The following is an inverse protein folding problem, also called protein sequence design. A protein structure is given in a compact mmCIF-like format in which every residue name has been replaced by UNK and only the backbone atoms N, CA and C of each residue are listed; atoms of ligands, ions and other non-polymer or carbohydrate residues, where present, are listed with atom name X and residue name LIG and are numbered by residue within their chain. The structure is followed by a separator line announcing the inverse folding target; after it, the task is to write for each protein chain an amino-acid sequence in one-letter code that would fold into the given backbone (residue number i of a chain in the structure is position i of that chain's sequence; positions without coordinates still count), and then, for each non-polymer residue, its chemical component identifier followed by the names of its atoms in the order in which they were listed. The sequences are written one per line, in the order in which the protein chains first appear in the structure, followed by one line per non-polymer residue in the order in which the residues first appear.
data_IF_156834545993
#
_entry.id   IF_156834545993
#
_cell.length_a   1.000
_cell.length_b   1.000
_cell.length_c   1.000
_cell.angle_alpha   90.00
_cell.angle_beta   90.00
_cell.angle_gamma   90.00
#
_symmetry.space_group_name_H-M   'P 1'
#
loop_
_entity.id
_entity.type
_entity.pdbx_description
1 polymer ?
#
# COMPACT_ATOMS: atom_id res chain seq x y z
N UNK A 1 25.51 -17.71 -63.69
CA UNK A 1 24.54 -16.44 -62.42
C UNK A 1 24.77 -18.35 -61.32
N UNK A 2 25.54 -17.83 -60.11
CA UNK A 2 25.03 -18.72 -58.89
C UNK A 2 24.67 -18.03 -58.11
N UNK A 3 23.15 -18.45 -57.66
CA UNK A 3 22.38 -17.98 -56.94
C UNK A 3 22.99 -18.36 -55.56
N UNK A 4 23.61 -17.97 -54.60
CA UNK A 4 23.93 -18.08 -53.16
C UNK A 4 22.67 -17.76 -52.46
N UNK A 5 22.18 -18.54 -51.56
CA UNK A 5 21.30 -18.49 -51.06
C UNK A 5 22.25 -18.03 -49.51
N UNK A 6 21.42 -17.03 -49.02
CA UNK A 6 22.07 -16.19 -47.63
C UNK A 6 21.19 -17.00 -46.44
N UNK A 7 21.42 -17.96 -45.65
CA UNK A 7 20.45 -18.44 -44.65
C UNK A 7 20.59 -17.48 -43.42
N UNK A 8 19.36 -17.10 -43.56
CA UNK A 8 18.99 -15.88 -42.32
C UNK A 8 18.94 -17.28 -40.95
N UNK A 9 19.93 -17.22 -40.31
CA UNK A 9 19.88 -17.26 -39.02
C UNK A 9 18.43 -16.34 -37.92
N UNK A 10 17.80 -17.36 -37.76
CA UNK A 10 16.78 -16.87 -36.84
C UNK A 10 17.12 -17.21 -35.33
N UNK A 11 17.61 -15.74 -34.99
CA UNK A 11 17.41 -15.76 -33.08
C UNK A 11 16.08 -16.02 -32.80
N UNK A 12 15.70 -17.50 -32.20
CA UNK A 12 14.75 -17.32 -31.10
C UNK A 12 14.92 -16.27 -30.06
N UNK A 13 14.78 -15.56 -29.64
CA UNK A 13 14.44 -14.75 -27.97
C UNK A 13 13.93 -16.05 -27.20
N UNK A 14 15.19 -16.52 -26.36
CA UNK A 14 15.38 -17.55 -25.43
C UNK A 14 14.51 -16.95 -24.21
N UNK A 15 12.72 -17.76 -24.63
CA UNK A 15 12.52 -17.43 -23.46
C UNK A 15 12.44 -17.84 -22.16
N UNK A 16 13.01 -16.77 -21.31
CA UNK A 16 13.58 -16.63 -20.25
C UNK A 16 12.10 -17.28 -18.83
N UNK A 17 12.82 -18.20 -18.14
CA UNK A 17 11.94 -18.58 -17.32
C UNK A 17 11.32 -17.99 -16.43
N UNK A 18 10.18 -17.75 -16.14
CA UNK A 18 9.24 -16.98 -14.50
C UNK A 18 10.02 -17.42 -13.63
N UNK A 19 10.89 -16.29 -12.76
CA UNK A 19 11.38 -15.90 -11.28
C UNK A 19 10.13 -16.11 -10.45
N UNK A 20 9.87 -17.70 -9.65
CA UNK A 20 8.84 -16.84 -8.81
C UNK A 20 9.30 -17.84 -7.23
N UNK A 21 8.82 -16.44 -6.39
CA UNK A 21 9.04 -16.37 -4.87
C UNK A 21 7.60 -16.67 -3.81
N UNK A 22 7.90 -17.66 -3.19
CA UNK A 22 7.20 -18.75 -2.65
C UNK A 22 7.37 -18.41 -1.23
N UNK A 23 8.35 -17.94 -0.55
CA UNK A 23 9.11 -18.22 0.71
C UNK A 23 8.94 -16.71 1.33
N UNK A 24 8.77 -16.32 2.63
CA UNK A 24 8.90 -15.31 3.79
C UNK A 24 9.34 -15.13 4.95
N UNK A 25 10.00 -14.36 5.86
CA UNK A 25 10.22 -14.72 6.74
C UNK A 25 9.91 -13.04 7.47
N UNK A 26 9.20 -13.72 8.85
CA UNK A 26 8.53 -12.87 9.71
C UNK A 26 9.56 -12.01 10.24
N UNK A 27 9.22 -10.61 10.58
CA UNK A 27 10.29 -9.62 10.84
C UNK A 27 9.72 -9.43 12.08
N UNK A 28 8.20 -9.10 12.60
CA UNK A 28 7.87 -9.15 14.02
C UNK A 28 6.44 -10.01 13.88
N UNK A 29 5.78 -10.15 14.43
CA UNK A 29 4.38 -10.93 15.11
C UNK A 29 3.67 -9.06 15.48
N UNK A 30 2.51 -8.66 15.37
CA UNK A 30 2.13 -7.64 15.75
C UNK A 30 0.16 -7.91 16.36
N UNK A 31 1.13 -8.12 17.55
CA UNK A 31 -0.56 -8.45 18.94
C UNK A 31 -1.40 -8.00 18.07
N UNK A 32 -2.87 -8.23 19.02
CA UNK A 32 -4.11 -7.52 19.06
C UNK A 32 -3.99 -6.41 20.06
N UNK A 33 -5.06 -5.28 20.06
CA UNK A 33 -5.32 -4.54 21.26
C UNK A 33 -6.85 -3.89 21.52
N UNK A 34 -6.64 -3.56 22.59
CA UNK A 34 -7.70 -3.42 23.46
C UNK A 34 -7.89 -1.90 22.98
N UNK A 35 -9.36 -2.00 21.87
CA UNK A 35 -9.63 -0.32 21.62
C UNK A 35 -10.90 0.08 22.36
N UNK A 36 -11.01 -0.90 23.62
CA UNK A 36 -12.29 -0.59 24.63
C UNK A 36 -13.11 -1.84 24.41
N UNK A 37 -14.42 -1.04 23.94
CA UNK A 37 -15.60 -2.16 23.69
C UNK A 37 -15.16 -3.25 22.24
N UNK A 38 -14.41 -3.16 21.71
CA UNK A 38 -13.92 -4.56 20.78
C UNK A 38 -12.44 -4.43 20.59
N UNK A 39 -11.41 -5.03 20.24
CA UNK A 39 -10.04 -5.60 20.07
C UNK A 39 -10.02 -4.78 18.26
N UNK A 40 -8.95 -4.24 18.28
CA UNK A 40 -8.47 -4.24 16.62
C UNK A 40 -7.27 -5.23 16.83
N UNK A 41 -8.24 -6.21 15.90
CA UNK A 41 -7.77 -7.54 15.64
C UNK A 41 -7.05 -7.47 13.92
N UNK A 42 -7.56 -6.64 13.14
CA UNK A 42 -7.04 -6.78 11.43
C UNK A 42 -5.90 -6.12 11.23
N UNK A 43 -5.09 -6.24 10.78
CA UNK A 43 -3.99 -5.60 9.96
C UNK A 43 -4.64 -4.91 8.71
N UNK A 44 -4.43 -4.28 8.85
CA UNK A 44 -4.71 -3.20 7.59
C UNK A 44 -3.47 -2.18 6.62
N UNK A 45 -3.53 -1.11 6.47
CA UNK A 45 -2.56 -0.22 5.91
C UNK A 45 -1.51 -0.37 6.46
N UNK A 46 -0.19 -0.33 5.09
CA UNK A 46 1.16 -0.82 5.51
C UNK A 46 2.45 0.46 5.00
N UNK A 47 2.91 0.77 5.47
CA UNK A 47 4.09 1.40 5.09
C UNK A 47 5.42 1.01 5.60
N UNK A 48 6.47 1.59 4.46
CA UNK A 48 8.44 1.19 4.18
C UNK A 48 8.54 2.47 4.83
N UNK A 49 9.86 2.49 5.48
CA UNK A 49 10.75 3.61 5.28
C UNK A 49 11.92 2.90 5.35
N UNK A 50 13.16 3.49 5.21
CA UNK A 50 14.48 3.13 5.78
C UNK A 50 14.98 2.21 6.48
N UNK A 51 14.16 2.60 8.13
CA UNK A 51 14.57 1.98 9.23
C UNK A 51 13.27 1.54 10.00
N UNK A 52 12.31 1.94 9.40
CA UNK A 52 10.97 0.98 9.99
C UNK A 52 9.91 0.80 8.89
N UNK A 53 9.01 -0.37 9.90
CA UNK A 53 7.53 -0.51 8.89
C UNK A 53 6.80 -0.24 10.12
N UNK A 54 5.49 0.32 9.25
CA UNK A 54 4.31 0.53 9.77
C UNK A 54 2.98 -0.10 9.28
N UNK A 55 2.37 -0.43 10.14
CA UNK A 55 1.05 -1.25 10.13
C UNK A 55 -0.22 -0.82 10.99
N UNK A 56 -1.15 -0.39 10.63
CA UNK A 56 -2.40 -0.02 11.49
C UNK A 56 -3.43 -1.55 11.82
N UNK A 57 -3.64 -1.68 12.79
CA UNK A 57 -4.45 -2.61 13.06
C UNK A 57 -6.54 -1.53 13.42
N UNK A 58 -7.36 -2.31 12.52
CA UNK A 58 -8.75 -1.92 13.44
C UNK A 58 -9.00 -3.38 14.01
N UNK A 59 -10.93 -2.73 14.12
CA UNK A 59 -11.29 -3.29 15.00
C UNK A 59 -12.62 -3.95 13.94
N UNK A 60 -13.65 -5.04 14.07
CA UNK A 60 -14.11 -6.00 13.58
C UNK A 60 -15.11 -5.12 12.92
N UNK A 61 -16.00 -3.43 13.14
CA UNK A 61 -16.44 -2.78 12.55
C UNK A 61 -15.63 -1.62 11.45
N UNK A 62 -14.52 -1.52 11.90
CA UNK A 62 -13.60 -0.41 11.18
C UNK A 62 -13.89 0.83 12.18
N UNK A 63 -14.31 0.84 12.77
CA UNK A 63 -14.57 2.10 13.63
C UNK A 63 -13.10 2.65 14.64
N UNK A 64 -12.53 1.71 14.80
CA UNK A 64 -11.62 1.98 15.68
C UNK A 64 -9.86 1.56 15.05
N UNK A 65 -9.13 2.30 15.19
CA UNK A 65 -7.78 1.78 15.05
C UNK A 65 -6.50 1.90 15.88
N UNK A 66 -5.50 0.89 15.88
CA UNK A 66 -4.28 1.57 15.88
C UNK A 66 -2.82 1.11 15.23
N UNK A 67 -1.54 2.07 15.54
CA UNK A 67 -0.89 2.41 14.65
C UNK A 67 0.40 1.69 15.13
N UNK A 68 0.68 0.64 15.00
CA UNK A 68 2.25 -0.15 15.02
C UNK A 68 3.78 0.37 14.30
N UNK A 69 4.61 0.58 14.76
CA UNK A 69 6.11 1.04 14.68
C UNK A 69 7.22 -0.28 14.61
N UNK A 70 7.12 -0.86 13.48
CA UNK A 70 8.56 -1.77 14.05
C UNK A 70 9.48 -1.61 13.44
N UNK A 71 10.76 -1.69 14.35
CA UNK A 71 11.57 -1.37 13.78
C UNK A 71 12.53 -2.72 13.13
N UNK A 72 12.98 -1.97 11.48
CA UNK A 72 13.50 -3.16 10.43
C UNK A 72 14.75 -4.11 10.51
N UNK A 73 15.61 -3.34 11.91
CA UNK A 73 16.75 -4.01 12.33
C UNK A 73 16.38 -4.97 12.67
N UNK A 74 15.91 -4.58 14.22
CA UNK A 74 15.92 -5.77 15.91
C UNK A 74 14.61 -6.50 15.64
N UNK A 75 13.78 -5.69 14.41
CA UNK A 75 12.30 -6.61 14.87
C UNK A 75 11.81 -5.73 16.19
N UNK A 76 11.97 -5.04 17.08
CA UNK A 76 11.14 -4.42 18.00
C UNK A 76 9.82 -3.42 17.38
N UNK A 77 9.17 -3.82 18.08
CA UNK A 77 7.16 -3.08 17.94
C UNK A 77 7.10 -2.15 18.58
N UNK A 78 6.81 -0.94 18.30
CA UNK A 78 5.94 -0.22 19.17
C UNK A 78 4.79 0.40 19.06
N UNK A 79 3.83 0.06 19.57
CA UNK A 79 2.38 1.08 19.67
C UNK A 79 2.65 2.33 19.87
N UNK A 80 1.82 3.06 18.15
CA UNK A 80 2.22 4.15 18.85
C UNK A 80 1.24 5.04 19.27
N UNK A 81 1.53 6.30 19.75
CA UNK A 81 0.54 6.95 20.79
C UNK A 81 0.28 8.30 19.80
N UNK A 82 -1.37 8.39 19.74
CA UNK A 82 -2.30 9.72 19.43
C UNK A 82 -2.47 10.06 20.17
N UNK A 83 -1.19 11.62 20.15
CA UNK A 83 -1.15 12.67 20.49
C UNK A 83 -2.72 13.43 20.41
N UNK A 84 -3.44 13.53 19.29
CA UNK A 84 -4.68 14.11 19.33
C UNK A 84 -5.59 13.82 21.12
N UNK A 85 -5.82 12.53 20.97
CA UNK A 85 -6.60 12.27 21.70
C UNK A 85 -6.27 11.84 23.15
N UNK A 86 -4.68 12.01 23.51
CA UNK A 86 -3.78 11.55 24.37
C UNK A 86 -4.11 10.09 24.84
N UNK A 87 -4.38 9.02 23.35
CA UNK A 87 -4.77 7.59 23.32
C UNK A 87 -3.95 7.18 22.59
N UNK A 88 -3.97 5.93 22.64
CA UNK A 88 -2.91 4.84 21.41
C UNK A 88 -4.59 4.19 20.32
N UNK A 89 -5.50 4.64 20.29
CA UNK A 89 -6.61 4.39 19.66
C UNK A 89 -7.25 5.83 19.01
N UNK A 90 -7.41 5.90 17.41
CA UNK A 90 -8.26 6.21 16.72
C UNK A 90 -9.87 6.12 16.40
N UNK A 91 -10.58 7.07 15.81
CA UNK A 91 -11.40 6.75 15.81
C UNK A 91 -12.27 7.26 14.67
N UNK A 92 -11.57 7.36 13.45
CA UNK A 92 -11.93 8.74 12.53
C UNK A 92 -10.81 8.14 11.34
N UNK A 93 -10.12 6.84 11.09
CA UNK A 93 -9.48 6.23 10.20
C UNK A 93 -10.17 5.15 9.09
N UNK A 94 -11.14 4.67 9.94
CA UNK A 94 -12.11 3.64 8.85
C UNK A 94 -11.26 2.34 8.79
N UNK A 95 -11.35 2.05 7.57
CA UNK A 95 -10.74 0.87 7.17
C UNK A 95 -9.06 1.24 7.08
N UNK A 96 -8.87 2.26 7.21
CA UNK A 96 -8.03 2.74 6.86
C UNK A 96 -6.29 1.50 6.14
N UNK A 97 -7.08 0.78 4.96
CA UNK A 97 -6.97 0.45 3.93
C UNK A 97 -5.38 0.58 3.66
N UNK A 98 -4.71 1.41 3.51
CA UNK A 98 -3.13 2.11 2.96
C UNK A 98 -2.89 2.89 3.85
N UNK A 99 -1.36 3.12 3.47
CA UNK A 99 -0.76 4.06 4.06
C UNK A 99 1.12 4.44 3.39
N UNK A 100 0.81 5.51 3.23
CA UNK A 100 2.03 5.90 2.89
C UNK A 100 2.93 6.87 4.03
N UNK A 101 4.17 7.51 3.62
CA UNK A 101 5.11 7.93 4.73
C UNK A 101 5.90 8.67 3.45
N UNK A 102 5.55 10.37 4.05
CA UNK A 102 6.26 11.39 3.46
C UNK A 102 7.22 12.46 4.09
N UNK A 103 8.02 13.07 3.58
CA UNK A 103 8.73 13.57 4.98
C UNK A 103 8.66 15.27 3.93
N UNK A 104 7.84 16.41 4.57
CA UNK A 104 7.75 17.51 3.76
C UNK A 104 8.43 18.81 4.95
N UNK A 105 9.43 19.40 4.50
CA UNK A 105 10.00 20.57 5.64
C UNK A 105 10.72 20.06 6.49
N UNK A 106 11.17 18.43 6.48
CA UNK A 106 12.00 18.51 7.74
C UNK A 106 10.71 17.64 8.48
N UNK A 107 9.52 17.97 8.34
CA UNK A 107 8.66 17.18 9.24
C UNK A 107 8.24 15.82 8.45
N UNK A 108 7.60 14.82 9.60
CA UNK A 108 7.12 13.51 8.80
C UNK A 108 5.69 13.31 9.04
N UNK A 109 5.28 12.84 7.98
CA UNK A 109 3.52 12.22 7.67
C UNK A 109 3.24 11.39 7.32
N UNK A 110 2.23 10.76 7.91
CA UNK A 110 1.36 9.22 6.79
C UNK A 110 0.54 9.87 6.78
N UNK A 111 -0.18 9.52 5.19
CA UNK A 111 -0.89 9.71 4.97
C UNK A 111 -1.91 8.20 4.58
N UNK A 112 -2.78 7.94 4.87
CA UNK A 112 -3.83 7.02 5.03
C UNK A 112 -5.28 7.15 4.64
N UNK A 113 -5.39 5.99 3.61
CA UNK A 113 -6.47 6.06 2.97
C UNK A 113 -7.36 5.31 3.78
N UNK A 114 -8.78 5.88 4.08
CA UNK A 114 -10.15 5.32 4.96
C UNK A 114 -11.14 4.44 4.18
N UNK A 115 -11.34 4.62 3.28
CA UNK A 115 -11.64 4.04 2.59
C UNK A 115 -13.64 4.29 3.01
N UNK A 116 -13.39 5.77 3.36
CA UNK A 116 -14.87 6.44 3.46
C UNK A 116 -15.26 6.67 2.05
N UNK A 117 -16.34 7.00 1.81
CA UNK A 117 -17.10 7.26 0.27
C UNK A 117 -18.40 8.26 0.59
N UNK A 118 -19.03 8.74 -0.50
CA UNK A 118 -20.33 9.26 -0.70
C UNK A 118 -21.52 9.11 0.65
N UNK A 119 -21.16 7.81 0.08
CA UNK A 119 -22.41 6.46 1.37
C UNK A 119 -21.85 6.86 2.85
N UNK A 120 -20.42 7.07 3.44
CA UNK A 120 -20.29 7.09 4.49
C UNK A 120 -20.65 8.25 5.28
N UNK A 121 -21.70 8.90 5.42
CA UNK A 121 -22.34 10.21 5.93
C UNK A 121 -21.17 10.93 6.05
N UNK A 122 -21.25 11.47 8.02
CA UNK A 122 -20.41 12.19 7.86
C UNK A 122 -18.99 12.14 7.56
N UNK A 123 -18.14 11.05 7.66
CA UNK A 123 -17.48 10.91 6.94
C UNK A 123 -16.65 10.62 5.55
N UNK A 124 -18.20 10.94 5.08
CA UNK A 124 -17.76 11.28 3.57
C UNK A 124 -17.05 12.26 2.60
N UNK A 125 -15.80 13.19 3.71
CA UNK A 125 -14.91 14.14 3.44
C UNK A 125 -13.95 13.85 4.01
N UNK A 126 -13.80 12.87 4.60
CA UNK A 126 -12.37 11.94 5.20
C UNK A 126 -11.75 10.89 4.25
N UNK A 127 -11.25 10.68 3.27
CA UNK A 127 -11.09 9.78 2.57
C UNK A 127 -9.50 9.19 2.52
N UNK A 128 -8.31 10.70 2.64
CA UNK A 128 -7.05 10.54 2.83
C UNK A 128 -7.01 11.51 4.20
N UNK A 129 -6.19 10.94 4.92
CA UNK A 129 -6.16 11.26 6.66
C UNK A 129 -4.38 11.70 6.15
N UNK A 130 -3.75 12.85 6.74
CA UNK A 130 -2.54 13.16 7.15
C UNK A 130 -2.54 13.53 8.66
N UNK A 131 -1.37 12.51 8.99
CA UNK A 131 -1.20 12.27 10.34
C UNK A 131 0.15 13.32 10.30
N UNK A 132 1.03 13.63 11.55
CA UNK A 132 1.92 14.41 11.31
C UNK A 132 2.50 13.66 12.98
N UNK A 133 3.63 13.03 12.16
CA UNK A 133 4.10 12.15 13.78
C UNK A 133 5.72 12.76 14.28
N UNK A 134 6.14 12.51 15.36
CA UNK A 134 7.52 12.65 16.08
C UNK A 134 7.69 11.15 16.74
N UNK A 135 9.22 10.71 16.19
CA UNK A 135 9.22 9.35 17.34
C UNK A 135 8.14 8.55 17.61
N UNK A 136 7.86 7.91 18.21
CA UNK A 136 6.72 7.27 18.45
C UNK A 136 5.40 8.13 18.58
N UNK A 137 5.39 8.85 18.27
CA UNK A 137 3.58 9.70 18.57
C UNK A 137 3.36 10.47 17.43
N UNK A 138 2.09 10.72 16.85
CA UNK A 138 1.67 11.25 16.07
C UNK A 138 0.13 12.13 16.44
N UNK A 139 -0.13 13.34 15.57
CA UNK A 139 -1.22 13.98 15.53
C UNK A 139 -1.80 13.65 14.66
N UNK A 140 -3.04 14.18 14.98
CA UNK A 140 -4.07 14.55 13.39
C UNK A 140 -3.81 15.87 13.14
N UNK A 141 -3.38 15.90 12.11
CA UNK A 141 -3.13 17.40 11.49
C UNK A 141 -4.15 17.68 10.29
N UNK A 142 -4.72 16.97 9.25
CA UNK A 142 -5.78 17.45 8.02
C UNK A 142 -6.38 16.01 7.48
N UNK A 143 -7.74 16.36 6.82
CA UNK A 143 -8.34 15.81 6.19
C UNK A 143 -8.79 15.98 4.48
N UNK A 144 -8.65 14.92 3.52
CA UNK A 144 -8.99 15.84 2.08
C UNK A 144 -10.10 14.90 1.85
N UNK A 145 -11.20 15.19 0.88
CA UNK A 145 -11.79 14.36 0.31
C UNK A 145 -10.83 14.35 -1.32
N UNK A 146 -11.04 12.63 -1.29
CA UNK A 146 -10.32 12.38 -2.67
C UNK A 146 -11.66 12.24 -4.20
N UNK A 147 -11.78 13.09 -5.10
CA UNK A 147 -12.93 13.54 -5.47
C UNK A 147 -12.47 12.93 -7.22
N UNK A 148 -13.29 11.86 -7.56
CA UNK A 148 -13.92 11.44 -9.15
C UNK A 148 -14.80 12.35 -9.57
N UNK A 149 -14.44 13.34 -10.59
CA UNK A 149 -15.03 14.31 -10.89
C UNK A 149 -15.79 15.32 -9.46
N UNK A 150 -16.80 15.58 -8.96
CA UNK A 150 -17.60 15.70 -7.63
C UNK A 150 -17.72 14.79 -6.57
N UNK A 151 -17.46 13.60 -6.97
CA UNK A 151 -18.46 12.54 -6.13
C UNK A 151 -17.32 12.09 -5.30
N UNK A 152 -16.88 12.07 -3.62
CA UNK A 152 -15.29 10.74 -3.16
C UNK A 152 -15.64 10.03 -3.27
N UNK A 153 -14.80 9.25 -3.70
CA UNK A 153 -14.19 8.00 -3.77
C UNK A 153 -13.20 6.99 -2.69
N UNK A 154 -14.11 6.01 -2.68
CA UNK A 154 -13.90 4.83 -1.96
C UNK A 154 -12.42 4.29 -2.54
N UNK A 155 -11.34 5.02 -1.74
CA UNK A 155 -9.84 4.60 -2.32
C UNK A 155 -9.23 3.09 -1.13
N UNK A 156 -8.88 2.41 -1.83
CA UNK A 156 -8.30 1.15 -1.17
C UNK A 156 -6.81 1.33 -1.44
N UNK A 157 -6.21 2.10 -2.18
CA UNK A 157 -4.33 2.08 -1.95
C UNK A 157 -4.26 3.47 -2.20
N UNK A 158 -2.68 3.89 -1.64
CA UNK A 158 -1.89 4.55 -1.61
C UNK A 158 -0.58 4.40 -1.94
N UNK A 159 0.13 5.72 -2.59
CA UNK A 159 1.45 5.13 -3.11
C UNK A 159 2.26 6.44 -3.46
N UNK A 160 3.47 6.73 -2.77
CA UNK A 160 3.75 7.84 -3.56
C UNK A 160 4.32 8.02 -4.77
N UNK A 161 3.91 8.75 -5.65
CA UNK A 161 5.12 8.75 -7.25
C UNK A 161 6.15 9.54 -7.22
N UNK A 162 5.95 10.94 -6.53
CA UNK A 162 6.84 11.90 -6.62
C UNK A 162 6.70 12.96 -5.78
N UNK A 163 7.73 14.20 -5.41
CA UNK A 163 7.25 15.30 -4.27
C UNK A 163 8.77 15.94 -4.53
N UNK A 164 7.90 17.48 -4.91
CA UNK A 164 8.77 18.48 -5.30
C UNK A 164 8.72 19.86 -4.66
N UNK A 165 9.46 20.50 -3.83
CA UNK A 165 8.79 21.03 -2.53
C UNK A 165 7.66 20.79 -1.88
N UNK A 166 6.56 21.09 -1.31
CA UNK A 166 5.36 20.85 -0.64
C UNK A 166 4.63 20.26 -1.46
N UNK A 167 4.83 20.45 -3.02
CA UNK A 167 3.26 19.22 -3.78
C UNK A 167 3.79 17.64 -3.77
N UNK A 168 3.08 16.28 -3.43
CA UNK A 168 3.12 15.23 -3.43
C UNK A 168 2.03 14.68 -4.11
N UNK A 169 2.62 13.73 -5.42
CA UNK A 169 1.91 13.07 -6.34
C UNK A 169 1.79 12.01 -5.39
N UNK A 170 0.12 10.88 -5.68
CA UNK A 170 -0.07 10.02 -5.30
C UNK A 170 -0.79 9.45 -6.44
N UNK A 171 -0.24 7.85 -6.58
CA UNK A 171 -1.54 6.89 -7.05
C UNK A 171 -2.30 6.45 -5.86
N UNK A 172 -3.35 6.37 -6.76
CA UNK A 172 -4.50 5.92 -5.31
C UNK A 172 -4.80 4.54 -6.60
N UNK A 173 -6.06 3.54 -5.85
CA UNK A 173 -6.46 2.48 -6.20
C UNK A 173 -8.24 2.20 -5.67
N UNK A 174 -8.96 2.09 -6.39
CA UNK A 174 -10.12 1.73 -6.34
C UNK A 174 -10.04 0.62 -6.96
N UNK A 175 -10.61 -0.67 -6.37
CA UNK A 175 -10.84 -1.91 -7.29
C UNK A 175 -9.42 -2.07 -8.43
N UNK A 176 -9.69 -2.19 -9.88
CA UNK A 176 -8.53 -2.79 -10.63
C UNK A 176 -8.46 -1.09 -11.20
N UNK A 177 -8.66 -0.29 -10.74
CA UNK A 177 -8.54 1.12 -11.22
C UNK A 177 -7.57 2.28 -10.42
N UNK A 178 -6.27 2.76 -10.87
CA UNK A 178 -5.33 3.67 -10.42
C UNK A 178 -5.52 5.12 -10.79
N UNK A 179 -5.43 6.18 -9.96
CA UNK A 179 -5.87 7.33 -10.10
C UNK A 179 -4.30 7.68 -9.91
N UNK A 180 -4.45 9.29 -9.97
CA UNK A 180 -3.37 9.88 -9.71
C UNK A 180 -4.06 11.43 -9.30
N UNK A 181 -3.67 12.00 -8.03
CA UNK A 181 -3.70 13.35 -7.57
C UNK A 181 -2.92 13.79 -6.52
N UNK A 182 -2.52 14.86 -6.40
CA UNK A 182 -1.53 15.72 -6.19
C UNK A 182 -1.87 16.60 -5.32
N UNK A 183 -1.47 16.59 -4.06
CA UNK A 183 -1.54 17.54 -2.81
C UNK A 183 -0.52 18.32 -2.38
N UNK A 184 -0.92 19.73 -2.20
CA UNK A 184 -0.04 20.49 -1.61
C UNK A 184 -0.17 20.06 0.01
N UNK A 185 1.01 19.78 0.28
CA UNK A 185 1.24 19.31 1.70
C UNK A 185 1.45 20.11 3.05
N UNK A 186 0.84 21.64 3.13
CA UNK A 186 1.15 22.57 3.55
C UNK A 186 -0.50 22.97 3.46
N UNK A 187 -1.35 22.54 2.61
CA UNK A 187 -2.48 22.85 2.95
C UNK A 187 -3.55 22.53 3.66
N UNK A 188 -4.27 23.31 4.17
CA UNK A 188 -5.05 23.52 5.71
C UNK A 188 -6.44 22.31 5.66
N UNK A 189 -6.49 21.44 4.84
CA UNK A 189 -7.23 20.30 4.23
C UNK A 189 -8.48 21.30 4.17
N UNK A 190 -10.15 20.24 3.89
CA UNK A 190 -10.95 21.19 3.65
C UNK A 190 -11.27 21.67 2.17
N UNK A 191 -12.67 21.72 2.03
CA UNK A 191 -13.20 21.06 0.29
C UNK A 191 -12.09 22.05 -0.30
N UNK A 192 -11.64 23.51 -0.52
CA UNK A 192 -10.96 23.78 -1.36
C UNK A 192 -9.70 23.23 -1.04
N UNK A 193 -9.29 22.17 -0.99
CA UNK A 193 -7.98 21.47 -1.03
C UNK A 193 -8.42 20.23 -0.84
N UNK A 194 -9.65 19.78 -1.59
CA UNK A 194 -9.94 18.29 -2.17
C UNK A 194 -9.26 17.97 -3.14
N UNK A 195 -8.74 17.02 -3.22
CA UNK A 195 -7.48 16.52 -4.27
C UNK A 195 -8.46 15.85 -5.53
N UNK A 196 -8.43 16.70 -6.72
CA UNK A 196 -8.98 15.66 -7.99
C UNK A 196 -7.91 14.88 -8.03
N UNK A 197 -8.74 13.65 -8.71
CA UNK A 197 -8.77 12.63 -8.88
C UNK A 197 -8.85 12.05 -10.60
N UNK A 198 -7.55 12.03 -11.47
CA UNK A 198 -7.79 11.53 -12.64
C UNK A 198 -7.17 10.24 -12.90
N UNK A 199 -7.96 9.20 -13.82
CA UNK A 199 -7.69 8.33 -14.21
C UNK A 199 -6.45 7.81 -14.32
N UNK A 200 -5.48 7.05 -14.15
CA UNK A 200 -4.07 6.45 -15.14
C UNK A 200 -4.26 5.52 -15.87
N UNK A 201 -3.89 4.27 -15.12
CA UNK A 201 -4.39 2.71 -15.78
C UNK A 201 -5.20 2.02 -14.88
N UNK A 202 -5.49 0.57 -15.84
CA UNK A 202 -6.56 -0.10 -15.12
C UNK A 202 -5.35 -1.55 -15.24
N UNK A 203 -5.59 -2.15 -13.75
CA UNK A 203 -4.97 -3.33 -13.65
C UNK A 203 -5.48 -4.30 -13.94
N UNK A 204 -4.83 -5.23 -14.88
CA UNK A 204 -5.27 -6.29 -15.48
C UNK A 204 -4.69 -7.75 -14.94
N UNK A 205 -4.85 -8.65 -14.77
CA UNK A 205 -4.61 -10.02 -14.48
C UNK A 205 -4.76 -10.47 -12.95
N UNK A 206 -5.71 -9.58 -12.43
CA UNK A 206 -6.08 -10.37 -11.20
C UNK A 206 -7.01 -11.63 -11.40
N UNK A 207 -6.74 -12.71 -10.74
CA UNK A 207 -7.33 -13.50 -10.89
C UNK A 207 -8.69 -13.12 -9.97
N UNK A 208 -9.78 -14.12 -10.62
CA UNK A 208 -11.68 -14.60 -10.73
C UNK A 208 -11.28 -14.51 -8.99
N UNK A 209 -12.29 -13.37 -8.50
CA UNK A 209 -12.73 -13.75 -6.85
C UNK A 209 -11.80 -13.43 -5.54
N UNK A 210 -10.82 -12.82 -6.26
CA UNK A 210 -9.44 -12.99 -5.49
C UNK A 210 -9.68 -11.56 -5.27
N UNK A 211 -9.65 -10.54 -3.71
CA UNK A 211 -9.54 -9.91 -3.25
C UNK A 211 -8.07 -8.73 -3.35
N UNK A 212 -8.70 -7.34 -3.55
CA UNK A 212 -7.29 -6.37 -3.89
C UNK A 212 -7.33 -5.90 -2.65
N UNK A 213 -5.82 -5.40 -1.98
CA UNK A 213 -5.62 -4.72 -0.99
C UNK A 213 -4.84 -3.47 -1.31
N UNK A 214 -4.03 -2.96 -0.52
CA UNK A 214 -3.61 -1.65 -1.01
C UNK A 214 -2.21 -1.71 -2.14
N UNK A 215 -1.22 -1.10 -2.36
CA UNK A 215 -0.17 -0.77 -3.47
C UNK A 215 1.06 -0.06 -2.72
N UNK A 216 1.69 -0.55 -4.02
CA UNK A 216 3.22 0.34 -3.85
C UNK A 216 3.44 0.69 -5.27
N UNK A 217 4.44 2.07 -5.14
CA UNK A 217 4.86 2.16 -6.28
C UNK A 217 6.27 2.38 -6.08
N UNK A 218 7.58 1.52 -6.83
CA UNK A 218 8.55 2.05 -6.90
C UNK A 218 8.96 2.78 -8.06
N UNK A 219 9.39 4.25 -7.96
CA UNK A 219 9.99 5.03 -8.98
C UNK A 219 11.14 4.91 -9.43
N UNK A 220 12.57 4.38 -8.51
CA UNK A 220 13.50 3.85 -9.02
C UNK A 220 13.28 2.64 -10.18
N UNK A 221 12.76 1.99 -10.33
CA UNK A 221 12.06 0.69 -11.07
C UNK A 221 11.21 0.35 -12.00
N UNK A 222 10.33 1.66 -11.72
CA UNK A 222 9.43 2.07 -12.75
C UNK A 222 8.29 0.91 -12.33
N UNK A 223 7.98 0.70 -10.96
CA UNK A 223 7.01 -0.78 -10.84
C UNK A 223 6.21 -0.90 -9.47
N UNK A 224 5.18 -1.37 -9.80
CA UNK A 224 3.97 -0.64 -9.31
C UNK A 224 3.75 -2.09 -8.70
N UNK A 225 3.22 -2.62 -7.72
CA UNK A 225 3.01 -3.61 -6.70
C UNK A 225 0.99 -3.86 -6.68
N UNK A 226 0.77 -4.86 -6.39
CA UNK A 226 -0.72 -4.90 -6.10
C UNK A 226 -0.79 -6.24 -5.48
N UNK A 227 -0.73 -6.52 -3.82
CA UNK A 227 -1.36 -7.59 -3.53
C UNK A 227 -2.83 -7.95 -3.35
N UNK A 228 -3.20 -9.38 -3.59
CA UNK A 228 -4.24 -9.97 -3.98
C UNK A 228 -4.52 -11.25 -3.07
N UNK A 229 -5.50 -11.28 -2.65
CA UNK A 229 -5.86 -12.84 -1.67
C UNK A 229 -6.96 -13.29 -1.58
N UNK A 230 -6.93 -14.87 -1.82
CA UNK A 230 -8.02 -15.62 -1.94
C UNK A 230 -7.85 -16.84 -0.64
N UNK A 231 -8.57 -16.65 0.50
CA UNK A 231 -8.08 -17.62 1.49
C UNK A 231 -6.38 -17.55 2.24
N UNK A 232 -6.34 -18.83 2.38
CA UNK A 232 -4.86 -18.94 2.75
C UNK A 232 -3.45 -18.48 1.64
N UNK A 233 -4.21 -17.83 0.39
CA UNK A 233 -3.33 -17.63 -0.94
C UNK A 233 -3.25 -16.42 -1.20
N UNK A 234 -2.49 -15.63 -1.04
CA UNK A 234 -1.86 -14.02 -1.80
C UNK A 234 -0.84 -14.15 -2.54
N UNK A 235 -1.05 -13.37 -3.58
CA UNK A 235 -0.33 -12.96 -4.51
C UNK A 235 0.21 -11.25 -4.63
N UNK A 236 1.41 -10.97 -4.93
CA UNK A 236 1.89 -9.84 -5.46
C UNK A 236 1.90 -9.22 -6.37
N UNK A 237 1.04 -8.80 -7.34
CA UNK A 237 1.14 -8.40 -8.91
C UNK A 237 2.54 -7.33 -9.28
N UNK A 238 3.03 -7.58 -10.13
CA UNK A 238 4.03 -6.84 -10.40
C UNK A 238 3.48 -6.17 -11.87
N UNK A 239 3.47 -4.95 -11.76
CA UNK A 239 3.32 -3.98 -13.28
C UNK A 239 4.46 -3.25 -13.57
N UNK A 240 5.36 -4.07 -14.88
CA UNK A 240 6.78 -3.28 -15.06
C UNK A 240 6.70 -1.81 -16.22
N UNK A 241 7.66 -1.11 -16.01
CA UNK A 241 7.30 0.14 -16.61
C UNK A 241 6.33 1.03 -16.50
N UNK A 242 5.74 1.34 -15.16
CA UNK A 242 4.94 2.29 -14.99
C UNK A 242 5.59 3.76 -14.85
N UNK A 243 5.22 4.57 -14.76
CA UNK A 243 5.48 6.25 -15.28
C UNK A 243 4.09 6.86 -14.62
N UNK A 244 4.80 7.88 -14.23
CA UNK A 244 3.55 8.98 -13.62
C UNK A 244 2.93 9.53 -15.00
N UNK A 245 3.51 9.18 -16.20
CA UNK A 245 2.68 9.67 -17.43
C UNK A 245 1.60 8.46 -18.15
N UNK A 246 1.84 7.20 -17.20
CA UNK A 246 0.80 6.02 -18.20
C UNK A 246 0.06 5.63 -17.41
N UNK A 247 -0.70 5.39 -19.05
CA UNK A 247 -2.30 5.15 -19.33
C UNK A 247 -3.08 4.08 -19.49
N UNK A 248 -3.87 3.63 -19.99
CA UNK A 248 -4.82 2.62 -20.31
C UNK A 248 -4.54 1.27 -19.60
N UNK A 249 -4.48 0.10 -20.40
CA UNK A 249 -4.53 -1.16 -19.59
C UNK A 249 -3.81 -1.36 -19.41
N UNK A 250 -2.88 -2.13 -18.34
CA UNK A 250 -1.78 -2.64 -18.01
C UNK A 250 -1.94 -4.20 -17.58
N UNK A 251 -1.43 -5.39 -18.26
CA UNK A 251 -0.84 -6.43 -17.68
C UNK A 251 0.38 -6.61 -16.43
N UNK A 252 -0.01 -7.53 -15.77
CA UNK A 252 1.02 -7.49 -14.21
C UNK A 252 1.88 -8.87 -14.96
N UNK A 253 3.44 -8.54 -14.74
CA UNK A 253 4.33 -9.07 -15.31
C UNK A 253 4.19 -10.64 -15.33
N UNK A 254 4.81 -11.10 -16.39
CA UNK A 254 4.78 -12.92 -16.12
C UNK A 254 6.21 -13.31 -16.22
N UNK A 255 7.08 -12.40 -15.71
CA UNK A 255 8.37 -13.02 -15.73
C UNK A 255 8.58 -12.92 -14.14
N UNK A 256 7.89 -12.20 -13.60
CA UNK A 256 8.08 -12.39 -12.05
C UNK A 256 7.19 -12.45 -11.05
N UNK A 257 6.96 -13.16 -10.33
CA UNK A 257 5.61 -13.99 -9.45
C UNK A 257 6.34 -14.12 -8.01
N UNK A 258 5.14 -13.62 -7.16
CA UNK A 258 5.58 -13.91 -5.51
C UNK A 258 3.67 -14.16 -5.40
N UNK A 259 3.93 -15.66 -4.99
CA UNK A 259 3.33 -16.51 -4.96
C UNK A 259 3.39 -17.51 -3.59
N UNK A 260 2.62 -16.63 -2.56
CA UNK A 260 2.91 -17.40 -0.91
C UNK A 260 1.29 -18.16 -1.05
N UNK A 261 1.07 -19.11 0.25
CA UNK A 261 0.40 -20.14 0.42
C UNK A 261 0.87 -20.22 1.76
N UNK A 262 -0.13 -19.72 2.78
CA UNK A 262 0.15 -20.20 3.92
C UNK A 262 -0.23 -21.63 4.50
N UNK A 263 0.79 -22.50 5.28
CA UNK A 263 0.40 -23.53 5.55
C UNK A 263 -0.50 -23.83 7.33
N UNK A 264 -0.68 -22.40 7.92
CA UNK A 264 -0.34 -22.93 9.17
C UNK A 264 -2.15 -21.37 9.34
N UNK A 265 -2.11 -20.89 8.32
CA UNK A 265 -3.18 -19.98 8.87
C UNK A 265 -4.19 -20.24 7.64
N UNK A 266 -5.49 -20.25 7.92
CA UNK A 266 -6.70 -20.38 6.70
C UNK A 266 -6.92 -19.19 6.07
N UNK A 267 -6.84 -17.86 6.73
CA UNK A 267 -6.91 -16.58 6.31
C UNK A 267 -5.00 -15.95 5.80
N UNK A 268 -4.56 -16.17 4.95
CA UNK A 268 -2.94 -14.99 4.80
C UNK A 268 -3.13 -13.61 3.57
N UNK A 269 -3.91 -13.18 4.46
CA UNK A 269 -4.23 -11.75 3.16
C UNK A 269 -3.28 -10.75 4.08
N UNK A 270 -2.38 -10.47 2.65
CA UNK A 270 -1.45 -9.45 2.64
C UNK A 270 -2.30 -7.78 2.44
N UNK A 271 -2.30 -7.38 3.11
CA UNK A 271 -3.21 -6.03 3.38
C UNK A 271 -2.32 -4.76 2.29
N UNK A 272 -0.86 -4.72 2.57
CA UNK A 272 0.10 -3.91 2.15
C UNK A 272 1.67 -4.22 1.94
N UNK A 273 2.20 -3.67 1.15
CA UNK A 273 3.39 -3.69 0.61
C UNK A 273 4.29 -2.22 0.49
N UNK A 274 5.48 -2.93 0.84
CA UNK A 274 6.76 -2.02 0.16
C UNK A 274 7.68 -2.06 0.14
N UNK A 275 8.73 -1.42 -0.72
CA UNK A 275 10.20 -1.43 -0.88
C UNK A 275 10.76 -0.58 -0.03
N UNK A 276 12.28 -1.74 0.40
CA UNK A 276 12.55 -0.63 1.06
C UNK A 276 13.69 0.26 0.03
N UNK A 277 13.60 1.00 -0.50
CA UNK A 277 15.15 2.01 -0.93
C UNK A 277 16.23 1.35 -1.26
N UNK A 278 17.06 1.32 0.08
CA UNK A 278 18.40 0.97 0.59
C UNK A 278 18.78 -0.45 -0.03
N UNK A 279 17.70 -1.86 0.26
CA UNK A 279 18.21 -3.21 0.52
C UNK A 279 17.21 -3.79 -0.80
N UNK A 280 16.49 -2.82 -1.38
CA UNK A 280 16.03 -3.55 -2.23
C UNK A 280 14.58 -4.70 -2.19
N UNK A 281 14.17 -4.88 -1.12
CA UNK A 281 13.42 -5.86 0.09
C UNK A 281 12.05 -4.97 -0.07
N UNK A 282 11.31 -6.77 -0.81
CA UNK A 282 9.99 -5.88 -0.18
C UNK A 282 9.50 -6.69 0.97
N UNK A 283 8.82 -5.83 1.50
CA UNK A 283 8.04 -5.72 3.02
C UNK A 283 6.44 -5.98 2.63
N UNK A 284 6.01 -6.80 3.69
CA UNK A 284 4.47 -6.84 3.74
C UNK A 284 3.24 -6.74 5.21
N UNK A 285 2.88 -6.00 5.57
CA UNK A 285 1.65 -7.04 6.15
C UNK A 285 0.75 -7.99 5.78
N UNK A 286 0.34 -8.85 7.05
CA UNK A 286 -0.54 -9.56 7.18
C UNK A 286 -1.86 -9.48 7.46
N UNK A 287 -3.00 -9.91 7.84
CA UNK A 287 -4.08 -10.22 8.11
C UNK A 287 -4.74 -11.28 8.04
N UNK A 288 -4.14 -12.50 9.51
CA UNK A 288 -4.26 -13.48 9.37
C UNK A 288 -4.97 -14.04 10.24
N UNK A 289 -5.23 -16.05 10.45
CA UNK A 289 -6.55 -16.62 11.60
C UNK A 289 -4.99 -16.90 12.51
N UNK A 290 -4.97 -15.57 13.44
CA UNK A 290 -4.05 -15.87 14.46
C UNK A 290 -3.29 -14.60 14.54
N UNK A 291 -1.82 -14.41 14.98
CA UNK A 291 -1.39 -13.22 15.46
C UNK A 291 -1.01 -12.49 13.65
N UNK A 292 -1.26 -11.46 13.48
CA UNK A 292 -0.63 -10.91 12.25
C UNK A 292 0.82 -10.53 12.10
N UNK A 293 1.07 -10.18 10.98
CA UNK A 293 2.54 -9.99 10.99
C UNK A 293 3.07 -8.99 10.15
N UNK A 294 4.70 -8.50 10.01
CA UNK A 294 4.89 -7.77 8.91
C UNK A 294 6.33 -9.05 8.73
N UNK A 295 6.20 -8.85 7.19
CA UNK A 295 7.30 -9.66 6.80
C UNK A 295 8.13 -9.12 5.48
N UNK A 296 9.24 -9.80 4.96
CA UNK A 296 9.83 -9.37 3.85
C UNK A 296 9.65 -10.72 2.99
N UNK A 297 9.91 -10.86 2.02
CA UNK A 297 9.64 -11.97 0.70
C UNK A 297 11.35 -12.42 0.96
N UNK A 298 11.54 -13.45 1.19
CA UNK A 298 13.08 -14.32 0.39
C UNK A 298 13.10 -14.69 -0.46
N UNK A 299 14.27 -13.52 -0.76
CA UNK A 299 15.23 -13.85 -1.95
C UNK A 299 15.07 -12.88 -3.40
N UNK A 300 14.13 -11.85 -2.88
CA UNK A 300 13.50 -10.67 -3.82
C UNK A 300 13.77 -9.48 -3.07
N UNK A 301 14.49 -8.99 -4.09
CA UNK A 301 15.27 -7.73 -4.51
C UNK A 301 14.62 -6.89 -6.10
N UNK A 302 13.87 -5.50 -5.70
CA UNK A 302 13.17 -4.81 -6.81
C UNK A 302 14.61 -4.59 -8.00
#
# INVERSE_FOLDING_TARGET
MALVAGATIAFSPVAQAATTYTDYTTKAEIPDYDCGSDACTAAQGFAVTTNYLYTIKTDSEHGKSVIYRVDRSSGDRVLMHNATSDSNVNTWLGHANDMEIASIGGQKYMFVVTMFDSGSGADSTKQLVRLKYTGTSYEWDHTYTLLSGTTPKKISGLSKISQSGTSIDFFFSSGDQVYRGSLDATAPGGSANDVPLTTAFTMNNKPSGWDSQGIHYDAAHQRFYRPVTSGNRSRILLYDGITPATTGARSSSADVKIDITSANDAKFEIEGVGVNAESGKLYFSTNRTGSDGVHYVNGYSA
#
